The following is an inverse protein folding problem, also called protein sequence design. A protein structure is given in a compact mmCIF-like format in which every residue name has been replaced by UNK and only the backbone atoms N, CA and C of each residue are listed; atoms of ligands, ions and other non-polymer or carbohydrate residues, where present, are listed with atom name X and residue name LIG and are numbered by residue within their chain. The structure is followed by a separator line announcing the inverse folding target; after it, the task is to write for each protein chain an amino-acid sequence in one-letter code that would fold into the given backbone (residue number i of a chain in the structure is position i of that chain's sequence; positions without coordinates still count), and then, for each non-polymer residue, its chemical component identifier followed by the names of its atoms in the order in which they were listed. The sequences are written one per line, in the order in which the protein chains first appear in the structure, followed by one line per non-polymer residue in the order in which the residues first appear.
data_IF_126738070172
#
_entry.id   IF_126738070172
#
_cell.length_a   1.000
_cell.length_b   1.000
_cell.length_c   1.000
_cell.angle_alpha   90.00
_cell.angle_beta   90.00
_cell.angle_gamma   90.00
#
_symmetry.space_group_name_H-M   'P 1'
#
loop_
_entity.id
_entity.type
_entity.pdbx_description
1 polymer ?
#
# COMPACT_ATOMS: atom_id res chain seq x y z
N UNK A 1 4.37 0.74 -20.34
CA UNK A 1 4.66 1.06 -19.39
C UNK A 1 3.45 0.58 -18.70
N UNK A 2 3.80 -0.05 -17.67
CA UNK A 2 2.56 -0.30 -16.08
C UNK A 2 3.15 0.13 -14.88
N UNK A 3 1.83 0.96 -15.14
CA UNK A 3 1.83 1.56 -13.21
C UNK A 3 0.81 0.81 -12.66
N UNK A 4 1.22 0.60 -11.57
CA UNK A 4 0.28 -0.29 -10.64
C UNK A 4 -1.11 0.82 -10.17
N UNK A 5 -2.25 0.88 -10.72
CA UNK A 5 -3.23 1.42 -10.76
C UNK A 5 -4.18 0.86 -10.01
N UNK A 6 -4.30 -0.88 -10.37
CA UNK A 6 -5.16 -1.26 -9.67
C UNK A 6 -5.12 -1.64 -8.34
N UNK A 7 -5.84 -1.04 -7.17
CA UNK A 7 -5.77 -1.14 -5.58
C UNK A 7 -5.75 -2.37 -5.24
N UNK A 8 -6.07 -2.82 -6.04
CA UNK A 8 -5.33 -4.82 -5.40
C UNK A 8 -4.34 -5.27 -5.68
N UNK A 9 -4.20 -4.92 -6.78
CA UNK A 9 -2.37 -5.24 -7.20
C UNK A 9 -1.57 -4.67 -6.43
N UNK A 10 -1.68 -3.23 -5.80
CA UNK A 10 -1.06 -2.82 -5.26
C UNK A 10 -0.80 -3.39 -4.20
N UNK A 11 -1.82 -3.32 -3.47
CA UNK A 11 -1.65 -4.32 -2.28
C UNK A 11 -1.12 -5.62 -2.16
N UNK A 12 -1.22 -6.21 -3.27
CA UNK A 12 -0.73 -7.77 -3.74
C UNK A 12 0.70 -6.88 -3.59
N UNK A 13 1.33 -6.41 -4.49
CA UNK A 13 3.03 -5.89 -4.09
C UNK A 13 3.26 -6.02 -3.05
N UNK A 14 2.82 -5.23 -1.93
CA UNK A 14 3.35 -4.89 -0.65
C UNK A 14 3.05 -6.30 0.07
N UNK A 15 2.13 -7.27 -0.15
CA UNK A 15 2.20 -8.00 0.59
C UNK A 15 3.38 -8.90 0.33
N UNK A 16 3.65 -9.21 -1.10
CA UNK A 16 4.63 -10.24 -1.47
C UNK A 16 5.60 -9.75 -1.12
N UNK A 17 5.86 -8.24 -1.19
CA UNK A 17 7.48 -8.36 -0.31
C UNK A 17 7.76 -7.23 0.68
N UNK A 18 6.15 -8.40 1.59
CA UNK A 18 6.51 -7.72 3.27
C UNK A 18 6.64 -6.31 3.33
N UNK A 19 5.98 -5.86 3.30
CA UNK A 19 6.00 -4.08 3.17
C UNK A 19 5.31 -3.78 4.12
N UNK A 20 5.26 -4.02 5.47
CA UNK A 20 4.37 -4.13 6.35
C UNK A 20 4.83 -3.31 7.54
N UNK A 21 5.68 -2.68 7.80
CA UNK A 21 6.23 -0.98 8.74
C UNK A 21 6.99 -0.12 7.92
N UNK A 22 7.26 0.76 9.04
CA UNK A 22 8.16 1.86 8.59
C UNK A 22 8.99 1.52 7.94
N UNK A 23 10.21 0.61 8.45
CA UNK A 23 11.45 0.57 8.11
C UNK A 23 11.09 -0.23 6.52
N UNK A 24 9.90 -0.59 6.59
CA UNK A 24 9.98 -1.18 4.71
C UNK A 24 9.35 -0.08 3.91
N UNK A 25 8.75 1.00 4.64
CA UNK A 25 7.97 1.26 3.40
C UNK A 25 9.13 1.65 2.73
N UNK A 26 7.91 1.79 1.37
CA UNK A 26 8.75 2.35 -0.06
C UNK A 26 8.51 3.81 -0.44
N UNK A 27 8.61 4.19 -1.37
CA UNK A 27 8.56 5.78 -2.31
C UNK A 27 7.38 5.42 -3.01
N UNK A 28 6.08 6.23 -2.53
CA UNK A 28 4.60 6.59 -3.52
C UNK A 28 5.26 6.85 -4.71
N UNK A 29 6.24 7.31 -5.64
CA UNK A 29 6.40 7.53 -6.93
C UNK A 29 6.41 6.37 -7.36
N UNK A 30 6.74 5.45 -6.66
CA UNK A 30 6.76 4.16 -7.91
C UNK A 30 5.23 3.45 -8.09
N UNK A 31 4.17 4.36 -7.56
CA UNK A 31 3.15 3.91 -7.99
C UNK A 31 1.98 4.67 -8.47
N UNK A 32 0.58 4.53 -8.74
CA UNK A 32 -0.11 5.80 -9.38
C UNK A 32 -1.04 6.71 -8.07
N UNK A 33 -0.53 8.10 -8.21
CA UNK A 33 -0.96 9.05 -7.35
C UNK A 33 -1.94 8.64 -6.72
N UNK A 34 -2.88 8.76 -7.72
CA UNK A 34 -4.51 8.29 -7.34
C UNK A 34 -4.99 7.38 -6.52
N UNK A 35 -4.10 6.06 -6.97
CA UNK A 35 -4.65 4.72 -6.54
C UNK A 35 -3.95 4.99 -4.86
N UNK A 36 -2.93 5.72 -4.61
CA UNK A 36 -2.13 5.79 -3.47
C UNK A 36 -2.80 6.35 -2.35
N UNK A 37 -3.53 7.33 -3.33
CA UNK A 37 -4.34 8.08 -2.31
C UNK A 37 -5.57 7.29 -1.57
N UNK A 38 -5.97 7.18 -2.40
CA UNK A 38 -7.16 5.88 -1.94
C UNK A 38 -6.99 5.57 -1.01
N UNK A 39 -5.73 4.54 -1.29
CA UNK A 39 -5.60 3.11 -0.13
C UNK A 39 -5.00 4.00 1.45
N UNK A 40 -4.58 4.95 1.13
CA UNK A 40 -3.82 5.98 2.11
C UNK A 40 -5.24 6.66 2.61
N UNK A 41 -6.23 7.04 2.36
CA UNK A 41 -7.69 7.28 2.90
C UNK A 41 -8.72 6.42 3.44
N UNK A 42 -8.37 5.51 2.82
CA UNK A 42 -8.89 4.24 3.69
C UNK A 42 -8.41 3.29 4.56
N UNK A 43 -6.77 3.96 5.15
CA UNK A 43 -6.29 3.70 5.88
C UNK A 43 -5.64 1.87 5.82
N UNK A 44 -5.67 1.78 4.61
CA UNK A 44 -4.95 0.32 4.37
C UNK A 44 -3.91 0.87 4.32
N UNK A 45 -3.05 1.85 3.86
CA UNK A 45 -1.80 2.29 3.62
C UNK A 45 -1.26 3.58 4.68
N UNK A 46 -0.12 3.39 5.32
CA UNK A 46 -0.06 4.26 6.23
C UNK A 46 1.49 4.94 5.29
N UNK A 47 1.12 6.46 5.27
CA UNK A 47 2.24 7.27 4.58
C UNK A 47 3.22 8.10 5.81
N UNK A 48 4.45 8.20 5.34
CA UNK A 48 5.31 8.50 6.66
C UNK A 48 6.20 9.20 5.87
N UNK A 49 6.43 10.31 5.71
CA UNK A 49 7.67 11.22 4.72
C UNK A 49 7.52 10.66 3.19
N UNK A 50 6.57 10.74 2.28
CA UNK A 50 6.57 10.24 1.27
C UNK A 50 7.08 8.96 0.59
N UNK A 51 6.87 7.61 1.60
CA UNK A 51 6.55 6.68 1.36
C UNK A 51 5.94 5.95 2.25
N UNK A 52 5.35 4.73 1.91
CA UNK A 52 3.94 4.16 2.18
C UNK A 52 4.35 2.51 2.45
N UNK A 53 3.37 2.11 3.67
CA UNK A 53 3.34 0.60 3.85
C UNK A 53 2.03 -0.04 4.42
N UNK A 54 2.16 -0.95 4.15
CA UNK A 54 0.62 -1.64 4.18
C UNK A 54 0.20 -1.65 5.40
N UNK A 55 -0.67 -1.75 5.99
CA UNK A 55 -1.27 -2.28 7.82
C UNK A 55 -2.06 -2.91 7.85
N UNK A 56 -1.08 -4.43 7.71
CA UNK A 56 -1.45 -5.40 7.64
C UNK A 56 -2.42 -6.19 8.61
N UNK A 57 -2.33 -5.23 9.61
CA UNK A 57 -3.59 -6.50 10.34
C UNK A 57 -4.74 -5.78 10.39
N UNK A 58 -5.07 -4.37 9.42
CA UNK A 58 -6.08 -3.81 9.52
C UNK A 58 -6.43 -4.21 7.90
N UNK A 59 -5.71 -4.54 7.60
CA UNK A 59 -5.94 -5.73 6.29
C UNK A 59 -6.50 -6.81 6.26
N UNK A 60 -5.94 -7.41 6.99
CA UNK A 60 -6.46 -8.81 7.55
C UNK A 60 -7.95 -8.98 8.26
N UNK A 61 -8.19 -7.84 8.78
CA UNK A 61 -9.37 -7.56 9.50
C UNK A 61 -10.46 -7.09 8.32
N UNK A 62 -9.88 -6.24 7.64
CA UNK A 62 -11.39 -6.22 6.48
C UNK A 62 -11.39 -7.12 5.38
N UNK A 63 -10.23 -8.14 4.92
CA UNK A 63 -10.47 -8.91 3.52
C UNK A 63 -10.82 -10.10 4.63
N UNK A 64 -10.10 -10.45 5.59
CA UNK A 64 -10.36 -11.70 6.12
C UNK A 64 -11.47 -12.85 5.19
N UNK A 65 -11.03 -14.02 5.63
CA UNK A 65 -11.84 -14.80 4.16
C UNK A 65 -12.66 -15.51 5.91
#
# INVERSE_FOLDING_TARGET
MNILINKFKVIRYFIKNGIFNEEKAIEISKFDHNTIDALVHSQLLVQVDGRVYLDKPLYDYRYKE
#
